data_IF_947678144248
#
_entry.id   IF_947678144248
#
_cell.length_a   1.000
_cell.length_b   1.000
_cell.length_c   1.000
_cell.angle_alpha   90.00
_cell.angle_beta   90.00
_cell.angle_gamma   90.00
#
_symmetry.space_group_name_H-M   'P 1'
#
loop_
_entity.id
_entity.type
_entity.pdbx_description
1 polymer ?
#
# COMPACT_ATOMS: atom_id res chain seq x y z
N UNK A 1 -20.88 7.82 -24.37
CA UNK A 1 -19.11 7.98 -24.43
C UNK A 1 -18.52 7.85 -23.08
N UNK A 2 -18.02 6.70 -22.43
CA UNK A 2 -18.02 7.03 -20.68
C UNK A 2 -16.43 6.47 -20.77
N UNK A 3 -16.31 7.62 -20.25
CA UNK A 3 -14.24 7.96 -19.81
C UNK A 3 -13.72 6.65 -19.46
N UNK A 4 -12.15 7.02 -20.25
CA UNK A 4 -11.09 5.62 -20.38
C UNK A 4 -11.03 5.17 -18.34
N UNK A 5 -10.86 3.89 -18.84
CA UNK A 5 -9.36 3.40 -18.36
C UNK A 5 -9.18 3.38 -16.60
N UNK A 6 -9.75 3.41 -15.69
CA UNK A 6 -9.37 3.40 -14.56
C UNK A 6 -9.29 1.90 -14.36
N UNK A 7 -7.10 2.26 -14.63
CA UNK A 7 -6.60 0.97 -14.59
C UNK A 7 -6.77 0.82 -13.06
N UNK A 8 -7.55 -0.25 -12.79
CA UNK A 8 -7.80 -1.11 -11.32
C UNK A 8 -6.42 -1.79 -10.92
N UNK A 9 -5.32 -1.43 -10.37
CA UNK A 9 -4.81 -2.42 -10.07
C UNK A 9 -4.74 -2.93 -8.83
N UNK A 10 -5.89 -4.31 -9.15
CA UNK A 10 -6.29 -5.26 -8.23
C UNK A 10 -4.89 -5.51 -7.31
N UNK A 11 -4.15 -5.51 -6.34
CA UNK A 11 -2.87 -6.32 -5.81
C UNK A 11 -4.15 -7.68 -5.78
N UNK A 12 -2.76 -9.08 -6.97
CA UNK A 12 -3.55 -10.16 -6.63
C UNK A 12 -3.45 -10.41 -4.69
N UNK A 13 -4.44 -11.68 -4.61
CA UNK A 13 -4.45 -12.12 -3.57
C UNK A 13 -3.00 -12.18 -2.40
N UNK A 14 -3.48 -11.16 -1.80
CA UNK A 14 -2.31 -10.73 -0.41
C UNK A 14 -2.80 -12.19 0.04
N UNK A 15 -1.43 -12.46 0.64
CA UNK A 15 -1.30 -14.05 1.29
C UNK A 15 -2.26 -13.69 2.74
N UNK A 16 -2.77 -13.07 3.03
CA UNK A 16 -3.24 -12.52 4.49
C UNK A 16 -4.02 -11.19 4.63
N UNK A 17 -5.01 -10.46 4.01
CA UNK A 17 -5.56 -9.75 4.26
C UNK A 17 -6.59 -9.65 5.28
N UNK A 18 -6.46 -8.90 6.09
CA UNK A 18 -7.47 -9.06 7.70
C UNK A 18 -7.68 -7.13 7.91
N UNK A 19 -9.08 -7.04 7.96
CA UNK A 19 -9.91 -5.56 7.92
C UNK A 19 -9.11 -5.48 10.09
N UNK A 20 -8.59 -4.67 10.63
CA UNK A 20 -8.57 -4.79 11.96
C UNK A 20 -9.26 -3.02 12.21
N UNK A 21 -10.47 -3.31 13.12
CA UNK A 21 -10.83 -1.84 13.17
C UNK A 21 -10.34 -1.21 14.78
N UNK A 22 -9.42 -0.57 14.28
CA UNK A 22 -8.69 0.28 15.91
C UNK A 22 -9.66 1.54 16.04
N UNK A 23 -10.05 1.76 16.79
CA UNK A 23 -10.92 2.27 17.79
C UNK A 23 -10.37 3.88 18.31
N UNK A 24 -8.80 3.82 18.13
CA UNK A 24 -7.91 4.85 18.88
C UNK A 24 -6.95 5.26 17.82
N UNK A 25 -6.71 6.22 17.89
CA UNK A 25 -6.10 7.64 17.45
C UNK A 25 -4.12 7.07 17.80
N UNK A 26 -3.66 5.79 17.86
CA UNK A 26 -2.45 5.32 18.19
C UNK A 26 -1.57 5.06 16.94
N UNK A 27 -1.99 5.45 16.05
CA UNK A 27 -1.30 5.33 14.68
C UNK A 27 -1.62 6.88 14.03
N UNK A 28 -0.88 8.02 14.28
CA UNK A 28 -0.78 9.13 13.41
C UNK A 28 -0.41 8.83 11.98
N UNK A 29 0.26 7.74 11.07
CA UNK A 29 0.35 7.68 10.35
C UNK A 29 -0.59 6.67 9.58
N UNK A 30 -0.94 7.72 7.91
CA UNK A 30 -1.75 6.98 6.80
C UNK A 30 -1.71 5.48 6.78
N UNK A 31 0.00 4.92 6.52
CA UNK A 31 0.49 3.70 6.11
C UNK A 31 1.52 3.75 7.05
N UNK A 32 1.77 1.87 7.87
CA UNK A 32 3.13 1.92 8.38
C UNK A 32 2.95 0.86 7.73
N UNK A 33 4.80 0.22 7.81
CA UNK A 33 5.14 -0.89 7.42
C UNK A 33 5.99 -1.52 8.94
N UNK A 34 5.47 -2.55 9.29
CA UNK A 34 6.38 -3.14 10.25
C UNK A 34 6.89 -4.35 10.28
N UNK A 35 7.91 -4.82 11.08
CA UNK A 35 7.92 -6.41 10.82
C UNK A 35 6.84 -6.99 11.88
N UNK A 36 6.69 -8.64 11.01
CA UNK A 36 5.39 -9.31 11.90
C UNK A 36 5.88 -10.03 13.31
N UNK A 37 6.39 -9.20 14.38
CA UNK A 37 6.90 -9.74 15.39
C UNK A 37 5.63 -9.33 16.52
N UNK A 38 4.43 -9.12 16.71
CA UNK A 38 4.19 -8.95 17.89
C UNK A 38 3.39 -10.28 17.61
N UNK A 39 3.34 -10.85 19.40
CA UNK A 39 2.89 -12.27 19.73
C UNK A 39 1.64 -12.36 20.66
N UNK A 40 1.16 -11.14 20.80
CA UNK A 40 -0.78 -10.84 21.12
C UNK A 40 -1.26 -11.59 20.72
N UNK A 41 -2.41 -12.21 21.25
CA UNK A 41 -3.27 -13.32 20.84
C UNK A 41 -3.84 -12.67 19.90
N UNK A 42 -4.59 -11.09 19.59
CA UNK A 42 -4.99 -11.04 18.59
C UNK A 42 -4.11 -10.86 16.72
N UNK A 43 -2.85 -10.74 17.47
CA UNK A 43 -1.74 -10.67 16.29
C UNK A 43 -1.39 -12.28 16.07
N UNK A 44 -1.70 -13.21 16.67
CA UNK A 44 -0.99 -14.79 16.26
C UNK A 44 -2.45 -14.91 15.24
N UNK A 45 -3.75 -14.96 16.44
CA UNK A 45 -5.26 -15.31 15.91
C UNK A 45 -5.32 -14.90 14.13
N UNK A 46 -4.86 -13.39 14.12
CA UNK A 46 -4.47 -12.71 12.64
C UNK A 46 -3.24 -13.34 11.60
N UNK A 47 -2.50 -13.50 12.58
CA UNK A 47 -1.17 -14.19 11.30
C UNK A 47 -1.42 -15.68 10.83
N UNK A 48 -2.23 -16.33 12.29
CA UNK A 48 -2.51 -17.75 12.07
C UNK A 48 -0.78 -18.69 12.03
N UNK A 49 -0.92 -19.74 10.81
CA UNK A 49 0.50 -20.10 10.89
C UNK A 49 1.31 -19.91 10.50
N UNK A 50 1.44 -18.58 10.09
CA UNK A 50 2.45 -17.57 9.50
C UNK A 50 3.74 -17.16 10.49
N UNK A 51 5.13 -17.52 10.33
CA UNK A 51 6.23 -17.51 11.36
C UNK A 51 6.06 -16.15 11.64
N UNK A 52 6.18 -15.81 12.86
CA UNK A 52 6.78 -14.15 13.20
C UNK A 52 7.99 -13.87 12.20
N UNK A 53 8.38 -12.77 11.88
CA UNK A 53 9.65 -12.45 11.08
C UNK A 53 9.49 -12.49 9.57
N UNK A 54 8.77 -13.59 9.34
CA UNK A 54 8.63 -14.01 7.89
C UNK A 54 7.79 -13.16 7.10
N UNK A 55 7.41 -11.97 7.57
CA UNK A 55 6.64 -11.18 6.72
C UNK A 55 6.14 -9.75 7.53
N UNK A 56 5.85 -9.08 6.38
CA UNK A 56 5.73 -7.53 6.69
C UNK A 56 4.82 -7.28 6.87
N UNK A 57 4.30 -6.32 7.81
CA UNK A 57 2.75 -6.03 7.70
C UNK A 57 2.49 -4.79 7.60
N UNK A 58 1.72 -4.22 6.80
CA UNK A 58 1.77 -3.46 5.84
C UNK A 58 0.00 -2.58 6.54
N UNK A 59 -0.13 -1.66 7.41
CA UNK A 59 -1.38 -1.01 7.60
C UNK A 59 -1.42 0.02 6.71
N UNK A 60 -2.63 0.26 6.06
CA UNK A 60 -3.55 1.43 5.66
C UNK A 60 -4.65 1.89 5.97
N UNK A 61 -4.31 3.44 6.77
CA UNK A 61 -5.84 3.80 7.46
C UNK A 61 -6.76 4.15 6.10
N UNK A 62 -8.19 3.52 5.93
CA UNK A 62 -9.33 3.88 5.03
C UNK A 62 -10.34 4.21 5.95
N UNK A 63 -11.13 5.08 5.77
CA UNK A 63 -12.59 5.67 6.20
C UNK A 63 -12.63 5.20 7.92
N UNK A 64 -11.39 5.79 8.84
CA UNK A 64 -10.89 5.46 9.93
C UNK A 64 -10.84 3.92 10.36
N UNK A 65 -10.86 3.16 9.55
CA UNK A 65 -10.48 1.62 9.66
C UNK A 65 -8.75 1.35 9.34
N UNK A 66 -8.40 0.76 9.99
CA UNK A 66 -6.96 0.01 9.35
C UNK A 66 -7.22 -1.26 8.49
N UNK A 67 -6.80 -1.13 7.29
CA UNK A 67 -6.61 -2.34 6.81
C UNK A 67 -5.36 -2.73 6.80
N UNK A 68 -5.11 -4.32 7.16
CA UNK A 68 -3.60 -5.17 7.65
C UNK A 68 -3.39 -5.88 6.74
N UNK A 69 -2.22 -5.78 5.55
CA UNK A 69 -1.93 -6.76 4.83
C UNK A 69 -0.41 -7.32 5.75
N UNK A 70 -0.28 -8.55 5.46
CA UNK A 70 0.85 -9.21 5.44
C UNK A 70 1.22 -9.80 4.33
N UNK A 71 2.57 -9.49 4.15
CA UNK A 71 3.38 -9.76 2.68
C UNK A 71 4.90 -10.42 2.77
N UNK A 72 4.97 -11.34 1.94
CA UNK A 72 6.09 -12.01 2.34
C UNK A 72 7.51 -10.42 2.04
N UNK A 73 8.98 -10.60 2.48
CA UNK A 73 9.50 -10.09 1.57
C UNK A 73 9.75 -10.00 0.04
N UNK A 74 9.52 -11.28 -0.77
CA UNK A 74 9.22 -11.19 -2.20
C UNK A 74 8.57 -10.37 -2.27
N UNK A 75 6.99 -10.21 -1.80
CA UNK A 75 5.44 -9.16 -2.35
C UNK A 75 6.06 -8.10 -1.99
N UNK A 76 6.55 -7.93 -0.83
CA UNK A 76 6.95 -6.87 -0.29
C UNK A 76 8.15 -5.36 -1.30
N UNK A 77 8.91 -6.16 -2.02
CA UNK A 77 9.62 -6.02 -3.40
C UNK A 77 8.89 -5.85 -4.09
N UNK A 78 8.38 -6.68 -5.11
CA UNK A 78 7.38 -6.53 -5.73
C UNK A 78 6.50 -4.86 -5.40
N UNK A 79 5.68 -4.66 -4.36
CA UNK A 79 4.57 -3.73 -4.14
C UNK A 79 5.84 -2.11 -4.43
N UNK A 80 6.93 -2.31 -3.59
CA UNK A 80 8.16 -1.44 -4.07
C UNK A 80 8.25 -0.83 -4.92
N UNK A 81 8.57 -2.01 -5.51
CA UNK A 81 8.87 -1.73 -7.50
C UNK A 81 8.03 -0.97 -7.98
N UNK A 82 6.95 -1.64 -8.19
CA UNK A 82 5.64 -0.80 -8.41
C UNK A 82 5.09 0.85 -8.46
N UNK A 83 5.39 0.42 -7.00
CA UNK A 83 4.99 2.35 -6.54
C UNK A 83 6.16 3.16 -6.47
N UNK A 84 7.67 2.67 -6.85
CA UNK A 84 8.40 3.43 -7.99
C UNK A 84 8.39 3.54 -8.91
N UNK A 85 7.79 2.61 -10.19
CA UNK A 85 7.81 2.92 -11.47
C UNK A 85 6.58 4.14 -11.68
N UNK A 86 5.16 3.63 -10.63
CA UNK A 86 4.49 5.02 -10.67
C UNK A 86 4.86 6.40 -9.94
N UNK A 87 5.58 6.21 -9.17
CA UNK A 87 5.90 7.41 -9.10
C UNK A 87 6.54 8.03 -9.85
N UNK A 88 7.87 7.51 -10.71
CA UNK A 88 8.60 7.68 -11.99
C UNK A 88 7.43 8.35 -13.22
N UNK A 89 6.43 7.40 -13.04
CA UNK A 89 5.95 7.51 -14.32
C UNK A 89 5.01 9.01 -14.48
N UNK A 90 4.06 9.30 -12.83
CA UNK A 90 3.55 10.72 -12.44
C UNK A 90 4.92 11.59 -12.74
N UNK A 91 5.83 11.72 -12.40
CA UNK A 91 7.14 13.04 -12.78
C UNK A 91 7.04 13.30 -14.02
N UNK A 92 7.68 11.96 -15.14
CA UNK A 92 7.38 12.19 -16.40
C UNK A 92 6.04 12.79 -17.05
N UNK A 93 4.86 12.37 -17.00
CA UNK A 93 3.95 13.05 -16.75
C UNK A 93 3.84 14.52 -16.49
N UNK A 94 4.14 14.67 -15.67
CA UNK A 94 4.27 16.23 -14.54
C UNK A 94 4.93 17.27 -15.97
N UNK A 95 6.44 16.70 -15.89
CA UNK A 95 7.24 17.38 -16.77
C UNK A 95 6.39 17.67 -18.34
N UNK A 96 5.88 16.31 -18.84
CA UNK A 96 5.29 16.93 -20.74
C UNK A 96 4.18 18.16 -20.05
N UNK A 97 3.88 18.23 -18.58
CA UNK A 97 2.27 18.78 -18.89
C UNK A 97 3.26 19.97 -18.70
N UNK A 98 4.42 20.61 -18.20
CA UNK A 98 4.79 21.55 -17.72
C UNK A 98 5.45 22.41 -19.11
N UNK A 99 6.05 21.35 -20.21
CA UNK A 99 6.82 21.86 -21.09
C UNK A 99 5.54 22.47 -21.94
N UNK A 100 4.65 21.77 -22.30
CA UNK A 100 3.52 21.84 -22.92
C UNK A 100 2.98 23.33 -22.55
N UNK A 101 2.82 23.72 -21.17
CA UNK A 101 2.47 25.04 -20.91
C UNK A 101 3.51 26.14 -21.61
N UNK A 102 4.56 26.08 -21.35
CA UNK A 102 5.44 26.78 -22.03
C UNK A 102 5.50 27.15 -22.83
N UNK A 103 5.53 26.06 -24.03
CA UNK A 103 5.16 26.32 -25.70
C UNK A 103 4.40 27.00 -25.75
N UNK A 104 2.82 26.88 -25.18
CA UNK A 104 1.58 28.14 -25.10
C UNK A 104 1.47 29.12 -25.18
N UNK A 105 2.91 29.81 -23.74
CA UNK A 105 3.14 30.98 -23.90
C UNK A 105 3.94 31.58 -24.04
N UNK A 106 5.07 31.08 -25.22
CA UNK A 106 6.28 31.29 -25.59
C UNK A 106 5.57 31.92 -27.19
#
# INVERSE_FOLDING_TARGET
MLNDGMTFTMMTPMFALSIEEHDDDEYDDAVYCEIDDCECESCVEARGGINPFSTIKLGVRVDNKMQVARLTPEEACELAEQLIRYAELINDLAEEEELDELERFS
#
